data_IF_972139810315
#
_entry.id   IF_972139810315
#
_cell.length_a   1.000
_cell.length_b   1.000
_cell.length_c   1.000
_cell.angle_alpha   90.00
_cell.angle_beta   90.00
_cell.angle_gamma   90.00
#
_symmetry.space_group_name_H-M   'P 1'
#
loop_
_entity.id
_entity.type
_entity.pdbx_description
1 polymer ?
#
# COMPACT_ATOMS: atom_id res chain seq x y z
N UNK A 1 -2.39 3.14 18.05
CA UNK A 1 -2.94 1.56 17.63
C UNK A 1 -1.47 1.48 17.16
N UNK A 2 -0.63 0.42 17.14
CA UNK A 2 0.66 0.19 16.65
C UNK A 2 1.05 -0.23 15.21
N UNK A 3 1.79 0.37 14.72
CA UNK A 3 2.58 0.39 13.48
C UNK A 3 2.43 -0.76 12.64
N UNK A 4 2.74 -1.72 13.58
CA UNK A 4 2.10 -3.23 12.79
C UNK A 4 0.93 -3.67 12.37
N UNK A 5 -0.17 -3.09 12.98
CA UNK A 5 -0.87 -3.44 12.92
C UNK A 5 -1.86 -2.46 12.01
N UNK A 6 -1.48 -1.47 11.81
CA UNK A 6 -1.57 -0.51 10.80
C UNK A 6 -1.19 -0.98 9.30
N UNK A 7 -0.23 -1.65 9.15
CA UNK A 7 0.23 -1.93 8.21
C UNK A 7 -0.76 -3.53 8.11
N UNK A 8 -0.63 -3.84 8.99
CA UNK A 8 -2.32 -5.22 8.21
C UNK A 8 -2.97 -4.98 7.65
N UNK A 9 -3.50 -4.28 8.79
CA UNK A 9 -4.87 -3.51 8.07
C UNK A 9 -4.77 -2.62 6.81
N UNK A 10 -3.86 -2.44 6.21
CA UNK A 10 -3.60 -1.79 4.96
C UNK A 10 -3.06 -2.81 3.57
N UNK A 11 -2.08 -3.56 4.30
CA UNK A 11 -1.93 -4.90 3.54
C UNK A 11 -3.01 -5.54 3.41
N UNK A 12 -3.81 -5.77 4.00
CA UNK A 12 -5.24 -6.85 3.78
C UNK A 12 -5.88 -5.68 2.77
N UNK A 13 -6.11 -4.94 2.87
CA UNK A 13 -7.09 -3.79 2.12
C UNK A 13 -6.14 -3.65 0.72
N UNK A 14 -5.22 -3.64 0.17
CA UNK A 14 -4.31 -3.56 -1.00
C UNK A 14 -4.45 -5.11 -1.50
N UNK A 15 -4.40 -6.50 -0.88
CA UNK A 15 -4.30 -7.53 -1.16
C UNK A 15 -5.73 -7.94 -1.52
N UNK A 16 -7.22 -7.59 -0.85
CA UNK A 16 -8.03 -7.48 -1.06
C UNK A 16 -8.55 -6.61 -2.40
N UNK A 17 -8.16 -5.61 -2.78
CA UNK A 17 -8.01 -4.92 -3.81
C UNK A 17 -8.26 -5.97 -5.26
N UNK A 18 -9.41 -5.77 -6.09
CA UNK A 18 -9.43 -6.25 -7.17
C UNK A 18 -8.48 -5.59 -8.48
N UNK A 19 -7.70 -6.16 -8.90
CA UNK A 19 -7.03 -5.31 -10.01
C UNK A 19 -5.53 -4.89 -9.68
N UNK A 20 -4.85 -5.23 -8.40
CA UNK A 20 -3.77 -5.10 -7.73
C UNK A 20 -3.29 -6.58 -8.03
N UNK A 21 -1.97 -6.65 -8.55
CA UNK A 21 -1.31 -8.14 -9.25
C UNK A 21 0.08 -8.25 -8.31
N UNK A 22 0.84 -7.24 -7.99
CA UNK A 22 1.84 -7.44 -7.23
C UNK A 22 2.07 -5.98 -6.59
N UNK A 23 2.79 -6.37 -5.30
CA UNK A 23 3.05 -5.59 -4.54
C UNK A 23 4.61 -5.87 -4.17
N UNK A 24 5.54 -4.92 -4.62
CA UNK A 24 6.99 -4.64 -4.99
C UNK A 24 7.82 -3.83 -3.90
N UNK A 25 9.13 -4.29 -3.91
CA UNK A 25 10.21 -3.87 -2.67
C UNK A 25 10.38 -1.93 -3.31
N UNK A 26 10.34 -1.43 -2.30
CA UNK A 26 10.43 0.23 -2.10
C UNK A 26 12.28 -0.05 -1.92
N UNK A 27 13.04 0.40 -3.08
CA UNK A 27 14.61 0.64 -2.59
C UNK A 27 14.48 1.60 -1.52
N UNK A 28 15.30 2.11 -1.07
CA UNK A 28 15.67 3.49 -0.14
C UNK A 28 16.10 4.72 -0.99
N UNK A 29 16.30 4.23 -2.30
CA UNK A 29 16.36 5.67 -3.75
C UNK A 29 15.76 5.44 -4.16
N UNK A 30 14.31 6.46 -3.98
CA UNK A 30 13.06 6.81 -4.68
C UNK A 30 13.02 6.70 -5.88
N UNK A 31 14.01 5.41 -6.95
CA UNK A 31 13.41 5.38 -8.21
C UNK A 31 13.10 4.01 -8.64
N UNK A 32 13.99 3.01 -8.38
CA UNK A 32 13.77 1.76 -8.85
C UNK A 32 13.48 0.72 -7.74
N UNK A 33 11.90 0.05 -8.15
CA UNK A 33 11.38 -1.32 -7.74
C UNK A 33 12.52 -2.42 -7.81
N UNK A 34 12.77 -2.60 -6.92
CA UNK A 34 13.45 -4.31 -7.08
C UNK A 34 13.30 -4.84 -6.88
N UNK A 35 12.87 -5.88 -8.17
CA UNK A 35 12.54 -7.49 -8.65
C UNK A 35 13.32 -8.53 -7.87
N UNK A 36 13.25 -7.93 -6.51
CA UNK A 36 14.14 -9.04 -5.60
C UNK A 36 13.39 -10.34 -5.49
N UNK A 37 13.82 -11.56 -6.07
CA UNK A 37 12.98 -12.88 -5.84
C UNK A 37 13.67 -13.63 -4.50
N UNK A 38 13.07 -12.55 -3.28
CA UNK A 38 13.45 -13.02 -2.34
C UNK A 38 12.53 -13.78 -1.56
N UNK A 39 12.15 -14.93 -1.67
CA UNK A 39 10.70 -15.87 -1.04
C UNK A 39 10.69 -15.46 0.12
N UNK A 40 11.66 -15.18 0.67
CA UNK A 40 11.38 -15.45 2.34
C UNK A 40 11.15 -13.89 3.17
N UNK A 41 10.69 -12.77 2.09
CA UNK A 41 10.54 -11.22 2.56
C UNK A 41 8.64 -11.42 2.82
N UNK A 42 8.47 -11.63 3.88
CA UNK A 42 6.79 -11.17 3.94
C UNK A 42 6.17 -9.86 3.54
N UNK A 43 5.29 -10.15 2.51
CA UNK A 43 4.90 -9.12 1.74
C UNK A 43 4.50 -8.26 1.98
N UNK A 44 3.74 -8.20 4.06
CA UNK A 44 3.91 -6.92 4.73
C UNK A 44 4.90 -6.08 4.96
N UNK A 45 5.99 -6.53 4.89
CA UNK A 45 7.34 -5.66 5.55
C UNK A 45 7.58 -5.12 4.04
N UNK A 46 7.02 -5.03 2.61
CA UNK A 46 6.87 -4.31 1.35
C UNK A 46 6.32 -2.53 1.73
N UNK A 47 5.57 -2.94 2.73
CA UNK A 47 4.45 -1.25 2.86
C UNK A 47 5.50 -0.70 3.78
N UNK A 48 5.85 0.38 3.44
CA UNK A 48 6.35 1.34 4.44
C UNK A 48 5.79 2.27 4.99
N UNK A 49 5.38 1.70 6.62
CA UNK A 49 4.11 2.65 7.33
C UNK A 49 4.90 3.75 8.09
N UNK A 50 4.38 4.65 8.28
CA UNK A 50 5.03 5.63 9.91
C UNK A 50 3.83 6.32 10.35
N UNK A 51 4.14 6.34 11.53
CA UNK A 51 3.02 7.12 12.71
C UNK A 51 3.77 8.36 12.66
N UNK A 52 3.36 9.34 12.19
CA UNK A 52 3.49 11.00 12.21
C UNK A 52 3.48 11.71 13.24
N UNK A 53 2.00 11.14 14.26
CA UNK A 53 1.63 11.43 15.36
C UNK A 53 0.65 10.87 15.97
N UNK A 54 0.24 10.30 17.33
CA UNK A 54 -0.43 9.11 17.61
C UNK A 54 -1.59 9.27 17.10
N UNK A 55 -2.00 7.45 16.63
CA UNK A 55 -3.11 7.29 15.48
C UNK A 55 -3.22 7.76 14.06
N UNK A 56 -2.20 8.52 13.75
CA UNK A 56 -1.81 9.11 12.54
C UNK A 56 -0.71 8.44 11.49
N UNK A 57 -1.18 8.10 10.44
CA UNK A 57 -0.49 6.81 9.69
C UNK A 57 -0.09 7.46 8.50
N UNK A 58 1.01 7.19 8.12
CA UNK A 58 1.48 7.44 6.81
C UNK A 58 1.70 6.29 5.94
N UNK A 59 1.33 5.84 4.69
CA UNK A 59 1.94 4.81 3.89
C UNK A 59 2.62 4.87 2.50
N UNK A 60 3.27 4.06 2.26
CA UNK A 60 4.20 4.20 0.98
C UNK A 60 4.31 2.52 0.55
N UNK A 61 3.63 2.27 -0.91
CA UNK A 61 3.67 0.61 -1.18
C UNK A 61 3.88 1.14 -3.21
N UNK A 62 4.43 0.26 -3.36
CA UNK A 62 4.58 -0.03 -4.73
C UNK A 62 3.75 -1.14 -5.05
N UNK A 63 2.86 -1.28 -6.40
CA UNK A 63 2.19 -2.57 -7.00
C UNK A 63 2.40 -2.34 -8.14
N UNK A 64 1.72 -3.56 -8.70
CA UNK A 64 1.43 -3.54 -10.35
C UNK A 64 0.01 -3.60 -10.24
N UNK A 65 -0.72 -3.28 -11.27
CA UNK A 65 -2.24 -3.47 -11.83
C UNK A 65 -2.13 -4.06 -12.65
N UNK A 66 -2.99 -5.40 -12.66
CA UNK A 66 -3.69 -5.70 -14.25
C UNK A 66 -4.04 -4.91 -15.16
N UNK A 67 -3.54 -5.68 -16.65
CA UNK A 67 -3.62 -5.10 -17.94
C UNK A 67 -5.15 -4.50 -17.92
N UNK A 68 -5.35 -3.13 -18.75
CA UNK A 68 -7.02 -3.09 -18.80
C UNK A 68 -7.80 -2.20 -17.48
N UNK A 69 -6.61 -2.54 -16.55
CA UNK A 69 -7.93 -1.53 -15.28
C UNK A 69 -7.08 -0.66 -15.36
N UNK A 70 -8.37 0.48 -15.01
CA UNK A 70 -7.79 1.70 -15.35
C UNK A 70 -7.57 2.26 -13.55
N UNK A 71 -6.09 3.15 -13.64
CA UNK A 71 -5.21 3.43 -12.37
C UNK A 71 -5.99 4.48 -11.53
N UNK A 72 -6.75 5.65 -12.22
CA UNK A 72 -7.75 6.63 -11.33
C UNK A 72 -8.61 6.17 -11.30
N UNK A 73 -9.62 4.81 -11.67
CA UNK A 73 -10.53 4.70 -11.08
C UNK A 73 -10.18 3.59 -9.48
N UNK A 74 -9.18 2.83 -9.94
CA UNK A 74 -8.47 2.02 -8.89
C UNK A 74 -7.64 2.51 -7.55
N UNK A 75 -7.19 3.95 -7.61
CA UNK A 75 -6.88 4.83 -6.89
C UNK A 75 -7.78 5.17 -6.06
N UNK A 76 -8.84 5.42 -6.79
CA UNK A 76 -10.17 6.33 -5.69
C UNK A 76 -11.17 5.25 -5.20
N UNK A 77 -11.19 4.28 -5.94
CA UNK A 77 -11.44 2.51 -4.51
C UNK A 77 -11.10 2.48 -3.98
N UNK A 78 -9.56 2.55 -3.83
CA UNK A 78 -8.51 2.38 -2.81
C UNK A 78 -8.16 2.79 -1.68
N UNK A 79 -8.50 4.22 -1.81
CA UNK A 79 -8.79 5.94 -1.14
C UNK A 79 -9.96 5.30 -0.21
N UNK A 80 -11.23 5.43 -1.05
CA UNK A 80 -12.37 5.37 -0.31
C UNK A 80 -12.53 4.04 0.51
N UNK A 81 -12.02 2.92 -0.15
CA UNK A 81 -11.74 1.64 1.27
C UNK A 81 -10.72 2.02 2.81
N UNK A 82 -9.62 2.62 1.89
CA UNK A 82 -8.60 2.59 3.18
C UNK A 82 -8.92 3.60 4.25
N UNK A 83 -9.57 4.97 3.55
CA UNK A 83 -10.54 6.29 4.52
C UNK A 83 -11.82 5.17 5.63
N UNK A 84 -12.66 4.29 4.95
CA UNK A 84 -13.56 3.64 5.20
C UNK A 84 -13.01 2.85 6.49
N UNK A 85 -12.37 2.14 6.25
CA UNK A 85 -11.77 0.87 7.58
C UNK A 85 -11.21 1.96 8.35
N UNK A 86 -10.31 3.16 8.00
CA UNK A 86 -8.98 3.60 9.50
C UNK A 86 -10.18 4.59 9.78
N UNK A 87 -11.26 4.80 9.18
CA UNK A 87 -12.16 5.58 10.25
C UNK A 87 -12.98 4.67 10.96
N UNK A 88 -13.52 3.40 11.04
CA UNK A 88 -13.90 2.55 11.86
C UNK A 88 -12.77 2.44 12.79
N UNK A 89 -11.40 2.22 12.67
CA UNK A 89 -10.51 1.77 13.52
C UNK A 89 -10.08 2.71 14.33
N UNK A 90 -10.59 4.04 13.85
CA UNK A 90 -10.54 5.27 14.74
C UNK A 90 -8.60 5.70 14.65
N UNK A 91 -8.54 5.77 13.23
CA UNK A 91 -6.96 6.24 12.25
C UNK A 91 -7.43 7.00 11.43
N UNK A 92 -6.28 7.99 11.58
CA UNK A 92 -6.25 9.17 10.14
C UNK A 92 -5.39 8.84 9.44
N UNK A 93 -5.10 8.85 8.33
CA UNK A 93 -4.26 9.30 7.47
C UNK A 93 -3.49 10.47 6.92
N UNK A 94 -2.39 10.32 7.18
CA UNK A 94 -1.66 12.05 7.14
C UNK A 94 -1.30 11.38 5.27
N UNK A 95 -1.01 10.92 5.05
CA UNK A 95 -0.07 10.39 3.61
C UNK A 95 -0.32 9.05 3.13
N UNK A 96 -0.70 9.15 1.67
CA UNK A 96 -0.70 7.86 0.87
C UNK A 96 -0.29 7.74 -0.21
N UNK A 97 1.08 7.12 -0.32
CA UNK A 97 1.56 7.23 -1.53
C UNK A 97 1.84 5.89 -2.63
N UNK A 98 1.22 5.90 -3.42
CA UNK A 98 0.79 4.49 -4.51
C UNK A 98 1.51 4.59 -5.69
N UNK A 99 3.01 3.79 -5.99
CA UNK A 99 3.54 3.83 -6.82
C UNK A 99 3.26 2.49 -7.80
N UNK A 100 2.67 2.99 -8.96
CA UNK A 100 1.85 1.90 -9.83
C UNK A 100 3.45 1.44 -11.12
N UNK A 101 4.09 0.16 -11.15
CA UNK A 101 4.72 -0.15 -11.99
C UNK A 101 3.57 -0.24 -13.22
N UNK A 102 3.16 -0.01 -13.90
CA UNK A 102 2.66 -0.40 -15.22
C UNK A 102 3.17 -2.01 -15.83
N UNK A 103 2.29 -2.31 -16.37
CA UNK A 103 2.50 -3.63 -17.27
C UNK A 103 2.75 -3.18 -18.28
N UNK A 104 3.71 -3.48 -19.17
CA UNK A 104 3.72 -3.35 -21.23
C UNK A 104 2.70 -4.32 -21.50
#
# INVERSE_FOLDING_TARGET
>A
MEIKQASELFFKIITSTPGIHAIHELSNDEKITKDTDDENVDLIDRIFTFESTPNVFSFKVAITVLEGVDVNSLNTDLYKRVQRTFKKNKISIDKLIIIVKGVK
#
